data_IF_783724917374
#
_entry.id   IF_783724917374
#
_cell.length_a   1.000
_cell.length_b   1.000
_cell.length_c   1.000
_cell.angle_alpha   90.00
_cell.angle_beta   90.00
_cell.angle_gamma   90.00
#
_symmetry.space_group_name_H-M   'P 1'
#
loop_
_entity.id
_entity.type
_entity.pdbx_description
1 polymer ?
#
# COMPACT_ATOMS: atom_id res chain seq x y z
N UNK A 1 -5.02 -29.03 -16.56
CA UNK A 1 -5.46 -28.67 -15.73
C UNK A 1 -5.30 -27.17 -15.16
N UNK A 2 -6.00 -26.02 -15.05
CA UNK A 2 -5.40 -24.96 -15.19
C UNK A 2 -4.93 -24.75 -13.67
N UNK A 3 -3.37 -23.90 -14.04
CA UNK A 3 -2.64 -23.80 -12.59
C UNK A 3 -3.15 -22.88 -11.38
N UNK A 4 -4.09 -21.80 -12.15
CA UNK A 4 -4.94 -20.82 -11.16
C UNK A 4 -5.91 -21.55 -10.39
N UNK A 5 -6.54 -22.69 -10.71
CA UNK A 5 -7.85 -23.02 -10.10
C UNK A 5 -7.32 -24.01 -9.04
N UNK A 6 -5.83 -24.87 -9.79
CA UNK A 6 -4.82 -25.52 -8.37
C UNK A 6 -4.86 -25.00 -7.22
N UNK A 7 -4.33 -23.86 -7.42
CA UNK A 7 -3.74 -22.63 -6.55
C UNK A 7 -5.21 -21.90 -5.53
N UNK A 8 -5.79 -22.10 -6.15
CA UNK A 8 -7.56 -21.81 -5.42
C UNK A 8 -7.85 -22.82 -4.43
N UNK A 9 -7.72 -23.95 -5.20
CA UNK A 9 -8.19 -24.81 -4.41
C UNK A 9 -6.90 -25.32 -3.03
N UNK A 10 -5.71 -25.62 -3.13
CA UNK A 10 -5.10 -25.37 -1.98
C UNK A 10 -5.02 -24.27 -1.20
N UNK A 11 -5.37 -23.33 -1.56
CA UNK A 11 -5.48 -22.31 -0.72
C UNK A 11 -7.21 -22.18 0.14
N UNK A 12 -7.73 -22.91 -0.79
CA UNK A 12 -9.42 -23.29 0.44
C UNK A 12 -9.02 -24.60 1.29
N UNK A 13 -8.23 -25.51 0.78
CA UNK A 13 -7.88 -26.45 1.81
C UNK A 13 -7.41 -26.31 3.08
N UNK A 14 -6.02 -25.11 2.72
CA UNK A 14 -5.14 -24.84 3.64
C UNK A 14 -5.62 -24.03 4.79
N UNK A 15 -6.81 -23.05 3.89
CA UNK A 15 -7.50 -22.27 4.62
C UNK A 15 -8.75 -22.86 6.30
N UNK A 16 -9.21 -23.84 5.65
CA UNK A 16 -10.32 -24.64 6.08
C UNK A 16 -9.35 -25.02 7.42
N UNK A 17 -8.39 -26.24 6.73
CA UNK A 17 -8.27 -26.90 7.68
C UNK A 17 -7.53 -26.55 9.14
N UNK A 18 -6.41 -25.48 8.89
CA UNK A 18 -6.16 -24.66 9.73
C UNK A 18 -6.43 -23.35 10.49
N UNK A 19 -7.35 -23.45 9.69
CA UNK A 19 -8.24 -21.90 9.74
C UNK A 19 -7.53 -20.57 10.02
N UNK A 20 -6.64 -20.48 8.78
CA UNK A 20 -6.43 -19.46 8.61
C UNK A 20 -6.68 -18.14 7.90
N UNK A 21 -6.55 -16.97 8.88
CA UNK A 21 -7.44 -15.86 8.30
C UNK A 21 -6.15 -14.83 8.05
N UNK A 22 -6.10 -14.04 7.30
CA UNK A 22 -4.99 -13.43 6.94
C UNK A 22 -5.35 -11.76 8.13
N UNK A 23 -4.44 -11.55 8.53
CA UNK A 23 -4.28 -10.60 9.38
C UNK A 23 -4.82 -9.08 8.36
N UNK A 24 -6.35 -8.44 9.65
CA UNK A 24 -6.67 -7.23 9.18
C UNK A 24 -5.88 -6.14 9.42
N UNK A 25 -5.79 -5.68 8.45
CA UNK A 25 -4.88 -3.61 9.12
C UNK A 25 -5.48 -3.07 9.09
N UNK A 26 -6.76 -3.02 9.52
CA UNK A 26 -7.99 -1.97 9.73
C UNK A 26 -7.84 -1.89 11.31
N UNK A 27 -7.90 -3.61 11.80
CA UNK A 27 -8.15 -4.09 13.05
C UNK A 27 -6.95 -3.64 13.52
N UNK A 28 -5.76 -4.07 13.05
CA UNK A 28 -4.33 -3.36 13.81
C UNK A 28 -4.39 -2.02 13.91
N UNK A 29 -4.59 -1.37 12.97
CA UNK A 29 -4.51 0.23 13.26
C UNK A 29 -5.04 0.59 14.29
N UNK A 30 -6.51 0.28 14.48
CA UNK A 30 -7.48 0.72 15.35
C UNK A 30 -7.08 0.39 16.77
N UNK A 31 -6.68 -0.99 16.91
CA UNK A 31 -6.14 -1.38 18.23
C UNK A 31 -4.89 -0.70 18.73
N UNK A 32 -3.94 -0.21 17.79
CA UNK A 32 -2.67 0.51 17.72
C UNK A 32 -2.75 1.63 18.65
N UNK A 33 -4.23 2.27 18.15
CA UNK A 33 -4.33 3.77 18.06
C UNK A 33 -4.76 3.32 19.72
N UNK A 34 -5.86 2.78 20.35
CA UNK A 34 -6.37 2.52 21.07
C UNK A 34 -5.41 2.36 22.65
N UNK A 35 -4.69 1.57 22.03
CA UNK A 35 -3.19 1.62 22.72
C UNK A 35 -1.97 2.59 23.31
N UNK A 36 -2.09 2.93 22.26
CA UNK A 36 -0.76 4.12 21.97
C UNK A 36 -1.39 5.66 22.44
N UNK A 37 -2.90 6.11 22.60
CA UNK A 37 -3.61 7.24 23.02
C UNK A 37 -3.78 7.19 24.35
N UNK A 38 -2.37 7.27 24.97
CA UNK A 38 -2.64 7.11 26.23
C UNK A 38 -1.54 7.84 27.03
N UNK A 39 -1.59 8.14 27.83
CA UNK A 39 0.29 8.14 29.39
C UNK A 39 1.05 7.20 29.94
N UNK A 40 0.13 6.28 29.81
CA UNK A 40 1.20 5.30 30.27
C UNK A 40 1.91 4.46 29.93
N UNK A 41 3.13 4.19 30.58
CA UNK A 41 4.67 4.16 30.25
C UNK A 41 4.73 2.74 29.40
N UNK A 42 5.26 2.69 28.30
CA UNK A 42 5.17 1.49 27.65
C UNK A 42 6.68 1.70 26.89
N UNK A 43 7.24 0.44 26.39
CA UNK A 43 7.45 0.23 25.26
C UNK A 43 7.12 0.13 23.57
N UNK A 44 7.49 0.65 22.73
CA UNK A 44 6.77 0.65 21.31
C UNK A 44 7.47 -0.13 20.45
N UNK A 45 7.58 -0.95 19.81
CA UNK A 45 8.61 -2.14 18.94
C UNK A 45 8.27 -2.23 17.81
N UNK A 46 8.40 -1.99 16.68
CA UNK A 46 8.46 -2.45 15.48
C UNK A 46 9.89 -2.83 14.86
N UNK A 47 9.29 -4.11 14.23
CA UNK A 47 10.19 -5.07 13.22
C UNK A 47 9.54 -5.22 12.18
N UNK A 48 10.83 -5.60 11.04
CA UNK A 48 10.73 -5.97 9.54
C UNK A 48 11.29 -7.28 9.53
N UNK A 49 10.47 -8.79 9.21
CA UNK A 49 11.19 -9.67 8.84
C UNK A 49 12.08 -9.63 7.24
N UNK A 50 13.24 -10.03 7.55
CA UNK A 50 14.38 -9.77 6.02
C UNK A 50 13.75 -10.32 5.27
N UNK A 51 13.60 -10.53 4.06
CA UNK A 51 13.66 -11.45 3.19
C UNK A 51 12.35 -11.84 3.29
N UNK A 52 11.28 -12.29 3.90
CA UNK A 52 10.44 -12.85 4.74
C UNK A 52 9.42 -14.03 3.67
N UNK A 53 9.12 -13.78 2.79
CA UNK A 53 8.75 -14.81 1.68
C UNK A 53 9.84 -15.98 1.06
N UNK A 54 11.08 -15.11 1.03
CA UNK A 54 12.56 -15.89 0.14
C UNK A 54 12.98 -16.81 1.43
N UNK A 55 12.94 -16.73 2.72
CA UNK A 55 14.08 -16.82 3.69
C UNK A 55 13.04 -18.04 4.32
N UNK A 56 11.25 -18.76 3.97
CA UNK A 56 10.69 -19.92 4.31
C UNK A 56 11.64 -21.09 4.03
N UNK A 57 11.64 -21.78 4.81
CA UNK A 57 12.10 -23.50 4.02
C UNK A 57 10.99 -24.35 4.03
N UNK A 58 10.75 -24.66 2.32
CA UNK A 58 9.56 -25.35 1.71
C UNK A 58 9.27 -26.36 2.49
N UNK A 59 10.57 -27.41 3.05
CA UNK A 59 10.54 -28.58 3.13
C UNK A 59 10.09 -28.96 4.81
N UNK A 60 10.29 -27.80 5.45
CA UNK A 60 9.74 -27.81 6.89
C UNK A 60 7.90 -28.08 7.07
N UNK A 61 7.64 -27.21 5.56
CA UNK A 61 6.22 -26.69 5.56
C UNK A 61 5.39 -28.15 4.67
N UNK A 62 5.92 -28.33 4.28
CA UNK A 62 5.48 -29.61 3.61
C UNK A 62 5.50 -30.80 4.30
N UNK A 63 6.68 -31.43 4.66
CA UNK A 63 6.44 -32.62 6.56
C UNK A 63 5.21 -32.40 7.31
N UNK A 64 5.48 -31.17 7.38
CA UNK A 64 4.36 -30.17 8.77
C UNK A 64 3.16 -30.64 8.06
N UNK A 65 2.46 -30.46 6.54
CA UNK A 65 1.43 -30.75 5.79
C UNK A 65 1.49 -32.13 5.96
N UNK A 66 2.18 -33.08 5.58
CA UNK A 66 1.74 -34.81 5.45
C UNK A 66 1.92 -35.13 6.77
N UNK A 67 2.46 -34.50 7.94
CA UNK A 67 2.34 -35.18 9.10
C UNK A 67 1.25 -34.94 9.97
N UNK A 68 0.72 -33.98 10.16
CA UNK A 68 -0.44 -33.16 10.44
C UNK A 68 -2.10 -33.75 9.75
N UNK A 69 -1.61 -34.31 8.51
CA UNK A 69 -2.81 -34.95 7.81
C UNK A 69 -4.05 -34.19 7.77
N UNK A 70 -4.11 -32.99 7.64
CA UNK A 70 -5.11 -32.18 7.65
C UNK A 70 -5.27 -31.73 6.84
N UNK A 71 -4.68 -31.72 5.80
CA UNK A 71 -5.52 -31.45 3.76
C UNK A 71 -4.81 -33.47 3.44
N UNK A 72 -5.70 -32.58 2.01
CA UNK A 72 -5.12 -33.87 1.65
C UNK A 72 -4.31 -34.20 0.81
N UNK A 73 -3.82 -35.21 0.64
CA UNK A 73 -2.83 -36.21 0.20
C UNK A 73 -2.42 -35.42 -1.54
N UNK A 74 -3.44 -35.39 -2.51
CA UNK A 74 -3.55 -34.57 -3.56
C UNK A 74 -2.67 -33.14 -3.42
N UNK A 75 -3.55 -32.54 -2.42
CA UNK A 75 -2.94 -31.27 -2.32
C UNK A 75 -1.02 -30.89 -1.79
N UNK A 76 -1.16 -32.16 -0.95
CA UNK A 76 0.62 -32.02 -0.50
C UNK A 76 1.42 -32.38 -2.30
N UNK A 77 0.55 -33.23 -3.09
CA UNK A 77 1.72 -33.63 -4.63
C UNK A 77 1.41 -32.44 -4.75
N UNK A 78 0.32 -31.68 -5.41
CA UNK A 78 0.51 -30.75 -6.17
C UNK A 78 1.34 -29.65 -5.59
N UNK A 79 1.16 -29.56 -4.17
CA UNK A 79 1.89 -27.94 -3.84
C UNK A 79 3.54 -28.26 -3.86
N UNK A 80 3.83 -29.64 -3.53
CA UNK A 80 5.00 -30.46 -4.09
C UNK A 80 5.95 -29.89 -4.99
N UNK A 81 4.53 -30.27 -6.11
CA UNK A 81 4.91 -30.06 -7.76
C UNK A 81 5.44 -28.44 -7.87
N UNK A 82 4.50 -27.99 -7.46
CA UNK A 82 4.75 -26.31 -7.91
C UNK A 82 5.87 -26.00 -7.50
N UNK A 83 5.75 -26.13 -5.89
CA UNK A 83 7.34 -25.61 -5.45
C UNK A 83 8.33 -26.13 -6.47
N UNK A 84 8.34 -27.38 -6.77
CA UNK A 84 9.83 -27.81 -7.15
C UNK A 84 9.64 -27.29 -8.74
N UNK A 85 8.35 -26.96 -9.65
CA UNK A 85 8.78 -25.99 -10.31
C UNK A 85 9.24 -24.66 -10.41
N UNK A 86 8.53 -23.76 -9.16
CA UNK A 86 9.32 -22.88 -9.22
C UNK A 86 10.48 -22.86 -8.91
N UNK A 87 11.59 -23.64 -7.81
CA UNK A 87 12.72 -23.79 -7.51
C UNK A 87 13.63 -23.62 -8.84
N UNK A 88 13.31 -24.88 -10.38
CA UNK A 88 14.01 -24.67 -10.94
C UNK A 88 13.67 -23.64 -12.15
N UNK A 89 12.44 -22.83 -11.95
CA UNK A 89 12.31 -21.57 -13.12
C UNK A 89 13.12 -20.25 -12.08
N UNK A 90 13.13 -20.34 -10.93
CA UNK A 90 13.55 -19.24 -10.02
C UNK A 90 15.16 -19.31 -10.17
N UNK A 91 15.57 -20.83 -10.09
CA UNK A 91 17.23 -21.23 -10.20
C UNK A 91 17.61 -21.64 -8.46
N UNK A 92 16.57 -21.68 -7.96
CA UNK A 92 16.96 -21.79 -6.07
C UNK A 92 17.51 -23.50 -5.88
N UNK A 93 18.08 -23.50 -4.95
CA UNK A 93 19.28 -24.75 -4.94
C UNK A 93 18.87 -25.79 -3.43
N UNK A 94 18.30 -24.43 -2.63
CA UNK A 94 18.56 -24.69 -1.05
C UNK A 94 16.82 -24.97 -0.50
N UNK A 95 16.16 -25.12 -1.41
CA UNK A 95 14.30 -25.36 -1.21
C UNK A 95 13.80 -24.38 -0.74
N UNK A 96 14.67 -23.01 -0.50
CA UNK A 96 13.97 -21.96 0.61
C UNK A 96 13.10 -21.00 -0.28
N UNK A 97 11.61 -20.23 0.32
CA UNK A 97 11.34 -19.42 -0.06
C UNK A 97 9.72 -20.18 -0.84
N UNK A 98 9.09 -19.22 -0.61
CA UNK A 98 7.34 -19.06 -1.12
C UNK A 98 7.19 -18.30 -2.49
N UNK A 99 6.98 -18.59 -3.69
CA UNK A 99 6.52 -18.02 -4.69
C UNK A 99 5.68 -17.28 -4.38
N UNK A 100 6.05 -15.97 -4.21
CA UNK A 100 5.06 -13.83 -4.19
C UNK A 100 4.24 -14.25 -5.38
N UNK A 101 2.91 -13.78 -5.43
CA UNK A 101 1.63 -14.06 -6.02
C UNK A 101 0.84 -15.24 -6.29
N UNK A 102 1.13 -16.21 -5.78
CA UNK A 102 0.03 -17.40 -5.43
C UNK A 102 -0.39 -17.25 -4.76
N UNK A 103 -1.76 -17.72 -4.94
CA UNK A 103 -2.85 -17.38 -3.69
C UNK A 103 -2.50 -18.19 -2.83
N UNK A 104 -1.67 -18.86 -2.41
CA UNK A 104 -1.36 -20.27 -1.25
C UNK A 104 -0.29 -19.53 -0.31
N UNK A 105 0.55 -18.57 -1.31
CA UNK A 105 1.92 -18.47 -0.46
C UNK A 105 1.59 -17.51 0.98
N UNK A 106 0.87 -16.74 1.12
CA UNK A 106 0.14 -15.85 2.65
C UNK A 106 -0.27 -17.26 3.35
N UNK A 107 -1.09 -17.92 2.92
CA UNK A 107 -1.62 -18.75 3.97
C UNK A 107 -0.47 -20.30 4.25
N UNK A 108 0.81 -20.25 3.74
CA UNK A 108 1.89 -21.22 4.19
C UNK A 108 2.70 -19.94 5.27
N UNK A 109 3.01 -19.27 4.56
CA UNK A 109 3.76 -18.21 5.63
C UNK A 109 3.40 -17.79 6.81
N UNK A 110 1.48 -17.54 6.70
CA UNK A 110 0.97 -17.73 8.08
C UNK A 110 0.88 -18.84 8.83
N UNK A 111 0.96 -20.10 8.29
CA UNK A 111 1.18 -21.61 8.90
C UNK A 111 2.55 -21.44 9.82
N UNK A 112 3.85 -21.28 9.14
CA UNK A 112 5.25 -20.99 9.37
C UNK A 112 4.94 -20.05 10.15
N UNK A 113 4.52 -18.87 10.25
CA UNK A 113 4.57 -18.53 11.69
C UNK A 113 4.08 -18.05 13.03
N UNK A 114 2.73 -19.09 12.76
CA UNK A 114 1.91 -19.34 14.19
C UNK A 114 3.09 -20.09 14.92
N UNK A 115 3.74 -21.01 14.92
CA UNK A 115 5.08 -21.07 16.65
C UNK A 115 6.02 -19.82 17.13
N UNK A 116 5.84 -19.52 15.91
CA UNK A 116 7.15 -17.79 15.91
C UNK A 116 6.11 -16.88 16.82
N UNK A 117 4.99 -16.70 16.25
CA UNK A 117 4.25 -15.58 16.91
C UNK A 117 3.74 -15.91 18.11
N UNK A 118 3.16 -17.30 18.66
CA UNK A 118 3.23 -17.89 19.68
C UNK A 118 4.13 -17.30 20.81
N UNK A 119 5.17 -17.55 20.70
CA UNK A 119 7.27 -17.72 21.03
C UNK A 119 6.69 -15.98 21.72
N UNK A 120 6.71 -15.22 21.02
CA UNK A 120 6.67 -13.55 20.74
C UNK A 120 5.58 -13.12 22.10
N UNK A 121 4.40 -13.93 21.87
CA UNK A 121 3.17 -13.43 22.55
C UNK A 121 3.39 -14.29 24.17
N UNK A 122 4.30 -14.91 24.08
CA UNK A 122 4.18 -15.74 25.59
C UNK A 122 5.63 -14.78 25.98
N UNK A 123 6.40 -13.87 25.62
CA UNK A 123 7.56 -13.09 26.05
C UNK A 123 7.05 -12.33 27.45
N UNK A 124 7.60 -12.27 28.33
CA UNK A 124 7.24 -11.65 29.42
C UNK A 124 7.10 -10.06 29.15
N UNK A 125 6.38 -9.27 30.08
CA UNK A 125 5.67 -8.22 29.59
C UNK A 125 5.26 -7.98 28.49
N UNK A 126 5.01 -8.70 27.33
CA UNK A 126 4.14 -8.23 26.03
C UNK A 126 2.93 -8.28 26.39
N UNK A 127 2.52 -7.42 26.23
CA UNK A 127 1.00 -6.80 26.21
C UNK A 127 0.16 -7.10 25.09
N UNK A 128 1.03 -6.92 24.09
CA UNK A 128 0.26 -6.31 22.42
C UNK A 128 0.97 -7.02 21.92
N UNK A 129 0.58 -7.82 20.66
CA UNK A 129 1.61 -8.43 19.71
C UNK A 129 0.51 -8.21 18.20
N UNK A 130 1.22 -8.12 17.37
CA UNK A 130 0.13 -8.19 15.94
C UNK A 130 1.44 -8.09 14.81
N UNK A 131 1.18 -8.73 13.71
CA UNK A 131 2.16 -9.21 12.50
C UNK A 131 0.86 -9.28 11.48
N UNK A 132 1.32 -8.21 10.29
CA UNK A 132 1.04 -8.38 9.12
C UNK A 132 2.04 -8.34 8.02
N UNK A 133 1.90 -9.92 7.48
CA UNK A 133 3.02 -10.20 6.94
C UNK A 133 4.38 -10.16 7.33
N UNK A 134 4.96 -9.42 7.04
CA UNK A 134 6.22 -9.21 7.78
C UNK A 134 6.70 -8.25 8.62
N UNK A 135 5.68 -7.42 8.60
CA UNK A 135 5.62 -6.14 9.54
C UNK A 135 4.83 -6.55 11.13
N UNK A 136 6.21 -6.40 12.49
CA UNK A 136 5.88 -6.71 13.39
C UNK A 136 5.10 -5.22 13.90
N UNK A 137 4.57 -5.67 14.75
CA UNK A 137 4.12 -4.18 16.06
C UNK A 137 3.94 -4.95 17.43
N UNK A 138 4.89 -4.63 18.28
CA UNK A 138 4.54 -4.88 19.83
C UNK A 138 4.58 -3.61 20.50
N UNK A 139 4.19 -3.92 21.42
CA UNK A 139 3.87 -2.99 22.74
C UNK A 139 4.05 -3.77 24.36
N UNK A 140 5.17 -3.60 24.85
CA UNK A 140 5.17 -3.90 25.91
C UNK A 140 5.74 -3.30 27.82
N UNK A 141 5.86 -3.74 28.27
CA UNK A 141 5.77 -3.35 29.97
C UNK A 141 7.43 -3.15 30.12
N UNK A 142 7.31 -1.55 30.05
CA UNK A 142 8.77 -1.06 30.40
C UNK A 142 9.80 -1.93 31.92
N UNK A 143 8.75 -2.21 32.68
CA UNK A 143 9.09 -2.48 34.10
C UNK A 143 9.31 -3.70 34.14
N UNK A 144 9.33 -4.92 33.55
CA UNK A 144 9.48 -5.89 33.22
C UNK A 144 10.89 -6.55 32.60
N UNK A 145 11.19 -5.94 31.21
CA UNK A 145 12.54 -5.81 30.50
C UNK A 145 12.53 -4.78 30.01
N UNK A 146 14.16 -4.43 29.69
CA UNK A 146 13.87 -3.36 28.93
C UNK A 146 14.31 -3.37 27.51
N UNK A 147 14.54 -1.88 26.93
CA UNK A 147 14.42 -2.35 25.28
C UNK A 147 15.20 -3.66 24.69
N UNK A 148 16.45 -3.10 25.30
CA UNK A 148 17.45 -4.41 24.49
C UNK A 148 17.31 -5.75 24.70
N UNK A 149 16.78 -6.18 25.74
CA UNK A 149 16.24 -7.01 25.93
C UNK A 149 14.99 -8.03 25.46
N UNK A 150 14.50 -7.04 25.45
CA UNK A 150 13.22 -7.62 24.17
C UNK A 150 14.07 -7.94 22.77
N UNK A 151 14.13 -6.84 22.54
CA UNK A 151 15.13 -6.81 20.65
C UNK A 151 15.62 -8.19 20.52
N UNK A 152 16.61 -8.51 22.37
CA UNK A 152 17.74 -9.77 22.00
C UNK A 152 16.50 -10.82 22.12
N UNK A 153 15.70 -11.46 22.64
CA UNK A 153 14.53 -11.98 22.93
C UNK A 153 13.93 -12.09 21.74
N UNK A 154 13.65 -11.37 20.90
CA UNK A 154 12.94 -11.40 19.38
C UNK A 154 13.85 -12.01 18.80
N UNK A 155 15.13 -11.60 18.48
CA UNK A 155 16.38 -12.01 17.65
C UNK A 155 16.36 -13.43 17.52
N UNK A 156 16.69 -13.90 18.78
CA UNK A 156 16.53 -15.27 18.97
C UNK A 156 15.67 -16.02 18.60
N UNK A 157 14.55 -15.61 19.14
CA UNK A 157 13.45 -16.34 18.58
C UNK A 157 13.14 -16.74 17.36
N UNK A 158 13.38 -15.70 16.13
CA UNK A 158 13.38 -15.68 15.18
C UNK A 158 14.26 -16.16 14.30
N UNK A 159 15.89 -16.23 14.69
CA UNK A 159 16.68 -17.18 14.24
C UNK A 159 16.64 -18.63 14.73
N UNK A 160 16.24 -18.70 15.95
CA UNK A 160 15.74 -20.60 15.58
C UNK A 160 15.04 -20.94 14.80
N UNK A 161 14.29 -20.13 13.79
CA UNK A 161 13.41 -20.43 12.69
C UNK A 161 14.40 -19.80 11.33
N UNK A 162 15.55 -19.84 11.19
CA UNK A 162 16.24 -19.21 10.12
C UNK A 162 15.61 -18.03 9.53
N UNK A 163 14.88 -17.31 10.28
CA UNK A 163 14.40 -15.53 10.08
C UNK A 163 14.88 -14.66 10.77
N UNK A 164 15.60 -13.90 10.02
CA UNK A 164 16.39 -12.30 10.53
C UNK A 164 15.59 -11.37 10.30
N UNK A 165 15.64 -10.49 11.61
CA UNK A 165 14.97 -9.30 11.54
C UNK A 165 16.17 -7.65 10.95
N UNK A 166 15.13 -7.10 10.10
CA UNK A 166 16.29 -5.62 9.52
C UNK A 166 16.65 -4.82 11.09
N UNK A 167 17.79 -4.88 10.86
CA UNK A 167 18.56 -3.53 12.22
C UNK A 167 18.75 -2.86 11.56
N UNK A 168 18.50 -1.68 10.25
CA UNK A 168 18.47 -0.52 9.67
C UNK A 168 17.05 0.33 10.61
N UNK A 169 16.91 1.46 10.70
CA UNK A 169 16.87 2.12 11.31
C UNK A 169 15.48 2.79 10.78
N UNK A 170 15.32 2.30 9.65
CA UNK A 170 14.15 2.54 8.63
C UNK A 170 13.15 1.67 8.97
N UNK A 171 13.42 0.23 9.19
CA UNK A 171 13.07 -1.41 9.16
C UNK A 171 12.70 -1.39 10.92
N UNK A 172 13.54 -0.99 11.72
CA UNK A 172 13.75 -1.06 13.04
C UNK A 172 13.40 0.02 13.55
N UNK A 173 12.35 -0.09 14.46
CA UNK A 173 11.99 1.40 15.74
C UNK A 173 11.81 0.51 16.81
N UNK A 174 12.21 1.12 18.20
CA UNK A 174 12.41 0.56 19.41
C UNK A 174 12.56 1.61 20.72
N UNK A 175 11.42 2.64 21.36
CA UNK A 175 11.11 3.41 22.22
C UNK A 175 10.35 3.35 23.17
N UNK A 176 10.86 4.40 24.13
CA UNK A 176 9.86 3.91 25.16
C UNK A 176 9.28 5.53 25.03
N UNK A 177 7.84 5.04 25.40
CA UNK A 177 6.35 6.34 25.46
C UNK A 177 6.47 6.40 26.96
N UNK A 178 5.86 7.27 27.22
CA UNK A 178 5.26 7.80 28.90
C UNK A 178 4.51 9.37 28.54
N UNK A 179 3.79 9.89 30.20
CA UNK A 179 3.60 11.14 29.79
C UNK A 179 4.70 12.34 29.41
N UNK A 180 6.11 12.19 29.74
CA UNK A 180 6.91 13.08 29.08
C UNK A 180 7.23 12.82 28.16
N UNK A 181 7.48 11.99 26.95
CA UNK A 181 7.51 11.81 25.72
C UNK A 181 7.24 13.09 24.83
N UNK A 182 8.24 13.32 24.48
CA UNK A 182 7.76 14.22 23.40
C UNK A 182 8.45 14.45 22.21
N UNK A 183 7.37 14.25 20.84
CA UNK A 183 7.78 13.89 19.90
C UNK A 183 8.48 12.64 18.77
N UNK A 184 7.77 11.28 19.90
CA UNK A 184 8.39 9.71 19.06
C UNK A 184 7.35 9.90 18.20
N UNK A 185 8.12 9.28 16.64
CA UNK A 185 7.59 9.16 15.70
C UNK A 185 7.93 7.66 15.18
N UNK A 186 6.47 6.77 14.38
CA UNK A 186 7.42 5.66 13.67
C UNK A 186 6.40 5.44 12.56
N UNK A 187 6.80 4.45 11.21
CA UNK A 187 5.61 4.61 10.03
C UNK A 187 5.48 3.04 10.51
N UNK A 188 3.73 2.75 10.00
CA UNK A 188 3.44 1.71 10.18
C UNK A 188 2.15 1.23 8.91
N UNK A 189 2.30 0.14 8.34
CA UNK A 189 1.11 -0.09 7.47
C UNK A 189 0.73 1.90 6.92
N UNK A 190 1.61 1.98 6.13
CA UNK A 190 1.42 3.33 4.98
C UNK A 190 0.87 4.46 5.97
N UNK A 191 0.97 4.72 7.45
CA UNK A 191 0.72 5.57 8.39
C UNK A 191 1.91 5.68 9.03
N UNK A 192 1.91 7.16 9.70
CA UNK A 192 2.90 8.01 10.15
C UNK A 192 2.18 8.20 11.69
N UNK A 193 2.74 7.56 12.73
CA UNK A 193 2.19 7.66 14.12
C UNK A 193 3.40 8.89 14.72
N UNK A 194 2.58 9.99 15.45
CA UNK A 194 3.42 11.14 15.88
C UNK A 194 2.74 11.06 17.24
N UNK A 195 3.36 10.76 18.36
CA UNK A 195 3.37 10.37 19.98
C UNK A 195 3.88 11.82 20.49
N UNK A 196 3.14 12.47 21.29
CA UNK A 196 3.69 13.99 21.38
C UNK A 196 2.44 13.76 23.46
N UNK A 197 3.63 13.84 24.29
CA UNK A 197 2.82 14.28 25.71
C UNK A 197 1.44 13.26 26.31
N UNK A 198 1.49 12.22 25.34
CA UNK A 198 0.53 11.28 26.01
C UNK A 198 -0.89 11.23 24.67
N UNK A 199 -0.50 12.01 23.84
CA UNK A 199 -1.38 11.99 22.45
C UNK A 199 -0.92 11.55 21.19
N UNK A 200 -1.69 10.57 20.79
CA UNK A 200 -1.60 10.17 19.10
C UNK A 200 -1.84 11.12 18.00
N UNK A 201 -0.97 11.33 17.58
CA UNK A 201 -1.35 11.54 16.04
C UNK A 201 -1.50 10.86 14.62
N UNK A 202 -1.94 10.75 13.90
CA UNK A 202 -2.23 9.76 12.95
C UNK A 202 -2.09 10.87 11.56
N UNK A 203 -0.67 10.55 10.49
CA UNK A 203 -0.56 10.69 9.26
C UNK A 203 -0.22 10.12 8.47
N UNK A 204 -0.40 10.35 6.80
CA UNK A 204 0.45 9.38 6.16
C UNK A 204 1.37 9.76 6.27
N UNK A 205 1.95 8.20 6.16
CA UNK A 205 3.83 7.98 5.76
C UNK A 205 4.06 9.05 4.84
N UNK A 206 5.49 8.81 4.88
CA UNK A 206 6.08 9.65 3.53
C UNK A 206 5.80 9.43 2.30
N UNK A 207 6.03 7.44 2.42
CA UNK A 207 5.99 7.14 1.30
C UNK A 207 4.54 7.21 0.77
N UNK A 208 3.53 7.04 1.10
CA UNK A 208 2.14 7.04 1.03
C UNK A 208 1.96 8.72 0.56
N UNK A 209 2.38 10.03 1.10
CA UNK A 209 2.62 10.75 0.42
C UNK A 209 3.58 11.32 -0.87
N UNK A 210 4.16 10.76 -0.66
CA UNK A 210 5.35 10.46 -2.07
C UNK A 210 4.39 10.27 -2.97
N UNK A 211 3.57 9.12 -2.88
CA UNK A 211 2.68 8.28 -3.84
C UNK A 211 2.03 9.28 -4.20
N UNK A 212 1.15 9.66 -3.71
CA UNK A 212 0.04 10.83 -4.31
C UNK A 212 0.89 11.99 -5.28
N UNK A 213 1.89 12.36 -4.88
CA UNK A 213 2.45 13.30 -5.62
C UNK A 213 3.17 13.03 -6.82
N UNK A 214 3.77 11.71 -6.86
CA UNK A 214 4.12 11.03 -8.35
C UNK A 214 2.99 11.02 -9.08
N UNK A 215 1.81 10.38 -8.85
CA UNK A 215 0.47 10.59 -9.35
C UNK A 215 -0.19 11.83 -10.44
N UNK A 216 -0.15 12.96 -9.20
CA UNK A 216 -0.24 14.41 -9.96
C UNK A 216 0.76 14.67 -10.94
N UNK A 217 1.72 14.36 -10.97
CA UNK A 217 2.66 14.76 -11.43
C UNK A 217 2.71 13.69 -13.08
N UNK A 218 2.17 12.71 -12.54
CA UNK A 218 1.77 11.75 -14.14
C UNK A 218 0.77 12.26 -14.66
N UNK A 219 -0.26 12.41 -13.72
CA UNK A 219 -1.49 13.16 -14.55
C UNK A 219 -1.21 14.16 -15.57
N UNK A 220 -0.52 15.03 -15.06
CA UNK A 220 -0.09 16.37 -16.08
C UNK A 220 0.82 15.70 -17.06
N UNK A 221 1.83 15.14 -16.42
CA UNK A 221 2.71 15.03 -17.56
C UNK A 221 1.80 14.01 -18.50
N UNK A 222 0.97 13.40 -18.78
CA UNK A 222 0.21 12.27 -19.74
C UNK A 222 -0.50 12.91 -20.71
N UNK A 223 -1.24 14.05 -19.57
CA UNK A 223 -1.92 14.93 -20.14
C UNK A 223 -1.31 15.74 -21.82
N UNK A 224 0.07 16.60 -20.73
CA UNK A 224 1.20 17.52 -21.73
C UNK A 224 1.20 16.58 -22.62
N UNK A 225 1.56 14.93 -23.16
CA UNK A 225 2.03 14.48 -24.27
C UNK A 225 0.71 14.09 -24.93
N UNK A 226 -0.35 13.32 -24.24
CA UNK A 226 -1.57 14.00 -25.23
C UNK A 226 -1.44 14.86 -26.44
N UNK A 227 -1.40 16.15 -25.49
CA UNK A 227 -1.39 17.41 -26.26
C UNK A 227 -0.40 17.77 -27.38
N UNK A 228 1.09 16.66 -26.97
CA UNK A 228 1.74 16.95 -27.79
C UNK A 228 1.64 16.56 -29.02
N UNK A 229 1.37 14.69 -28.94
CA UNK A 229 1.34 13.81 -30.15
C UNK A 229 0.11 14.52 -30.91
N UNK A 230 -0.80 15.60 -30.75
CA UNK A 230 -1.86 15.98 -31.46
C UNK A 230 -1.04 16.89 -32.81
N UNK A 231 0.21 17.31 -32.28
CA UNK A 231 0.23 18.80 -33.06
C UNK A 231 1.25 17.64 -34.68
N UNK A 232 1.57 17.19 -34.14
CA UNK A 232 2.33 15.54 -35.21
C UNK A 232 1.78 15.53 -36.39
N UNK A 233 0.49 15.03 -35.99
CA UNK A 233 -1.06 14.71 -36.95
C UNK A 233 -1.74 16.00 -37.56
N UNK A 234 -1.65 17.13 -36.66
CA UNK A 234 -2.05 18.53 -37.34
C UNK A 234 -1.82 19.03 -38.36
N UNK A 235 -0.27 18.56 -38.99
CA UNK A 235 0.21 19.24 -40.06
C UNK A 235 0.71 18.62 -41.20
N UNK A 236 -0.44 16.83 -40.73
CA UNK A 236 -0.51 15.73 -41.93
C UNK A 236 -2.04 15.49 -42.52
N UNK A 237 -2.84 16.33 -42.27
CA UNK A 237 -4.21 16.37 -43.01
C UNK A 237 -5.12 15.64 -42.88
N UNK A 238 -5.59 15.79 -41.33
CA UNK A 238 -7.10 15.66 -40.91
C UNK A 238 -8.01 16.17 -40.01
N UNK A 239 -8.08 17.16 -39.90
CA UNK A 239 -8.60 18.43 -39.34
C UNK A 239 -10.44 17.34 -38.23
N UNK A 240 -10.70 16.79 -38.42
CA UNK A 240 -11.40 15.86 -37.89
C UNK A 240 -10.88 14.98 -36.38
N UNK A 241 -9.97 14.34 -36.16
CA UNK A 241 -9.42 13.27 -35.27
C UNK A 241 -8.59 14.46 -34.27
N UNK A 242 -8.23 15.38 -34.51
CA UNK A 242 -7.91 16.68 -34.10
C UNK A 242 -8.40 17.22 -32.38
N UNK A 243 -9.57 17.07 -32.81
CA UNK A 243 -10.65 17.77 -32.11
C UNK A 243 -11.29 16.52 -30.92
N UNK A 244 -11.37 15.60 -31.69
CA UNK A 244 -11.42 14.06 -30.62
C UNK A 244 -10.60 14.09 -29.38
N UNK A 245 -9.39 14.07 -29.73
CA UNK A 245 -8.04 13.25 -29.06
C UNK A 245 -8.23 14.68 -27.70
N UNK A 246 -8.15 15.81 -28.35
CA UNK A 246 -7.78 16.88 -26.58
C UNK A 246 -9.43 16.68 -26.02
N UNK A 247 -10.43 16.36 -26.54
CA UNK A 247 -11.80 16.40 -25.56
C UNK A 247 -11.74 15.42 -24.70
N UNK A 248 -11.03 14.20 -25.43
CA UNK A 248 -10.63 12.58 -24.20
C UNK A 248 -9.66 13.13 -23.68
N UNK A 249 -8.60 13.87 -24.26
CA UNK A 249 -6.78 14.21 -23.13
C UNK A 249 -7.78 14.54 -21.89
N UNK A 250 -8.64 15.86 -22.41
CA UNK A 250 -9.23 16.24 -21.04
C UNK A 250 -10.46 16.18 -19.96
N UNK A 251 -10.94 14.85 -20.54
CA UNK A 251 -11.76 13.76 -19.59
C UNK A 251 -10.90 12.95 -18.83
N UNK A 252 -9.71 12.76 -19.55
CA UNK A 252 -9.22 11.39 -18.65
C UNK A 252 -8.32 12.61 -17.73
N UNK A 253 -7.60 13.63 -18.13
CA UNK A 253 -7.00 14.43 -16.84
C UNK A 253 -8.33 14.65 -15.59
N UNK A 254 -9.42 15.18 -16.15
CA UNK A 254 -10.76 15.51 -14.89
C UNK A 254 -10.78 13.77 -13.99
N UNK A 255 -11.25 13.21 -14.85
CA UNK A 255 -11.53 11.70 -14.41
C UNK A 255 -10.37 11.00 -13.36
N UNK A 256 -8.48 11.12 -13.82
CA UNK A 256 -8.20 10.78 -12.91
C UNK A 256 -7.68 11.52 -11.49
N UNK A 257 -8.12 13.43 -11.75
CA UNK A 257 -8.22 13.73 -10.79
C UNK A 257 -8.89 13.92 -9.76
N UNK A 258 -10.25 13.48 -10.20
CA UNK A 258 -11.66 13.08 -9.28
C UNK A 258 -11.19 11.85 -9.06
N UNK A 259 -11.02 11.16 -9.18
CA UNK A 259 -10.58 9.68 -8.62
C UNK A 259 -9.45 9.97 -7.53
N UNK A 260 -8.70 10.58 -7.90
CA UNK A 260 -7.64 10.82 -7.00
C UNK A 260 -8.01 11.21 -5.64
N UNK A 261 -8.55 12.39 -5.93
CA UNK A 261 -9.01 12.92 -4.48
C UNK A 261 -10.35 12.74 -4.23
N UNK A 262 -11.35 11.60 -4.61
CA UNK A 262 -12.32 11.14 -4.04
C UNK A 262 -12.95 9.53 -3.89
N UNK A 263 -13.71 9.60 -3.93
CA UNK A 263 -14.14 7.71 -3.32
C UNK A 263 -14.58 7.62 -4.17
N UNK A 264 -14.51 5.97 -4.03
CA UNK A 264 -15.73 5.21 -5.36
C UNK A 264 -15.35 3.41 -4.62
N UNK A 265 -16.13 3.00 -5.37
CA UNK A 265 -16.32 1.32 -5.23
C UNK A 265 -15.84 0.35 -6.49
N UNK A 266 -14.58 -0.47 -6.00
CA UNK A 266 -14.08 -1.44 -6.97
C UNK A 266 -15.25 -2.53 -6.63
N UNK A 267 -15.38 -2.76 -7.84
CA UNK A 267 -16.35 -4.39 -7.49
C UNK A 267 -15.49 -5.66 -7.77
N UNK A 268 -15.71 -6.18 -6.92
CA UNK A 268 -15.06 -7.83 -6.79
C UNK A 268 -15.91 -8.65 -7.01
N UNK A 269 -15.39 -9.93 -7.17
CA UNK A 269 -16.05 -11.16 -7.48
C UNK A 269 -17.52 -11.37 -6.74
N UNK A 270 -17.68 -10.76 -5.45
CA UNK A 270 -18.75 -11.40 -4.59
C UNK A 270 -19.07 -9.85 -4.07
N UNK A 271 -18.49 -8.99 -3.97
CA UNK A 271 -18.94 -7.82 -3.13
C UNK A 271 -18.28 -6.31 -3.66
N UNK A 272 -18.85 -5.02 -3.60
CA UNK A 272 -18.37 -4.14 -3.76
C UNK A 272 -17.62 -3.51 -2.88
N UNK A 273 -16.11 -2.94 -2.63
CA UNK A 273 -15.41 -2.41 -1.66
C UNK A 273 -14.71 -1.31 -1.98
N UNK A 274 -15.18 -0.26 -0.73
CA UNK A 274 -15.37 1.10 -0.80
C UNK A 274 -13.64 1.40 -0.84
N UNK A 275 -13.33 2.27 -1.72
CA UNK A 275 -11.76 2.48 -1.66
C UNK A 275 -12.15 3.89 -2.11
N UNK A 276 -11.04 4.66 -1.94
CA UNK A 276 -10.14 6.31 -2.27
C UNK A 276 -9.42 6.70 -0.84
N UNK A 277 -9.62 8.11 -1.29
CA UNK A 277 -8.96 9.37 -0.50
C UNK A 277 -9.60 8.51 1.13
N UNK A 278 -10.65 8.48 1.04
CA UNK A 278 -11.04 8.22 2.44
C UNK A 278 -10.93 7.49 3.04
N UNK A 279 -11.32 5.90 2.35
CA UNK A 279 -11.42 4.75 3.04
C UNK A 279 -9.72 4.00 2.79
N UNK A 280 -9.05 4.39 2.12
CA UNK A 280 -7.74 4.08 2.24
C UNK A 280 -6.74 4.68 3.62
N UNK A 281 -7.17 5.79 4.07
CA UNK A 281 -6.85 6.52 4.73
C UNK A 281 -7.71 7.03 5.88
N UNK A 282 -8.75 6.40 6.86
CA UNK A 282 -9.43 6.53 7.35
C UNK A 282 -9.37 6.73 8.85
N UNK A 283 -8.44 6.43 9.06
CA UNK A 283 -7.49 6.51 10.47
C UNK A 283 -6.64 7.90 10.71
N UNK A 284 -6.34 8.57 9.69
CA UNK A 284 -5.83 10.15 9.82
C UNK A 284 -6.88 10.84 10.83
N UNK A 285 -5.63 11.30 11.82
CA UNK A 285 -6.59 12.68 13.05
C UNK A 285 -5.57 13.57 12.31
N UNK A 286 -4.29 14.08 11.28
CA UNK A 286 -3.79 15.02 11.41
C UNK A 286 -4.04 15.18 9.84
N UNK A 287 -4.59 15.94 9.26
CA UNK A 287 -5.03 16.17 7.99
C UNK A 287 -3.73 17.21 6.74
N UNK A 288 -2.71 17.94 7.67
CA UNK A 288 -1.96 18.74 7.18
C UNK A 288 -1.31 18.02 5.76
N UNK A 289 -1.00 16.76 6.01
CA UNK A 289 -0.27 16.47 4.59
C UNK A 289 -1.47 16.45 2.93
N UNK A 290 -2.81 16.29 3.77
CA UNK A 290 -4.08 16.23 2.55
C UNK A 290 -3.41 18.15 2.47
N UNK A 291 -3.46 18.69 3.14
CA UNK A 291 -3.69 19.88 2.87
C UNK A 291 -2.38 19.97 1.53
N UNK A 292 -1.37 19.90 2.06
CA UNK A 292 -0.38 20.24 1.18
C UNK A 292 -0.24 19.54 0.10
N UNK A 293 -1.04 18.03 -0.29
CA UNK A 293 -1.45 17.96 -1.72
C UNK A 293 -2.61 18.66 -2.43
N UNK A 294 -2.99 19.08 -1.59
CA UNK A 294 -4.24 20.01 -2.11
C UNK A 294 -3.11 21.69 -2.97
N UNK A 295 -2.30 22.09 -2.09
CA UNK A 295 -1.65 23.26 -2.34
C UNK A 295 -1.03 22.80 -3.20
N UNK A 296 -0.43 21.28 -3.19
CA UNK A 296 0.96 20.87 -4.35
C UNK A 296 -0.20 20.88 -5.98
N UNK A 297 -1.02 20.20 -5.94
CA UNK A 297 -2.10 20.04 -6.81
C UNK A 297 -2.50 21.67 -7.42
N UNK A 298 -2.88 22.06 -6.69
CA UNK A 298 -3.07 23.78 -6.82
C UNK A 298 -1.90 24.16 -7.30
N UNK A 299 -0.62 24.28 -7.36
CA UNK A 299 0.42 24.62 -7.63
C UNK A 299 0.46 23.91 -9.30
N UNK A 300 0.15 22.78 -9.36
CA UNK A 300 0.19 22.43 -11.18
C UNK A 300 -0.54 22.79 -11.81
N UNK A 301 -1.47 22.72 -11.08
CA UNK A 301 -2.48 23.71 -12.15
C UNK A 301 -2.16 24.50 -12.45
N UNK A 302 -1.64 25.81 -12.08
CA UNK A 302 -1.49 26.93 -11.82
C UNK A 302 0.27 27.57 -12.62
N UNK A 303 0.95 26.01 -12.59
CA UNK A 303 2.00 26.02 -13.64
C UNK A 303 1.53 26.44 -14.77
N UNK A 304 2.48 27.00 -15.39
CA UNK A 304 2.36 27.35 -16.89
C UNK A 304 2.87 26.18 -17.90
N UNK A 305 3.62 25.33 -17.65
CA UNK A 305 3.96 23.67 -18.27
C UNK A 305 2.73 23.20 -18.37
N UNK A 306 1.86 23.20 -17.42
CA UNK A 306 0.63 22.55 -17.19
C UNK A 306 -0.10 22.62 -18.58
N UNK A 307 -0.13 23.22 -18.86
CA UNK A 307 -1.56 24.23 -19.81
C UNK A 307 -0.92 24.87 -20.92
N UNK A 308 0.35 25.12 -21.61
CA UNK A 308 1.01 25.33 -22.13
C UNK A 308 1.16 24.68 -23.48
N UNK A 309 1.03 24.80 -24.59
CA UNK A 309 1.15 24.52 -25.98
C UNK A 309 2.79 24.79 -26.12
N UNK A 310 3.71 23.78 -26.69
CA UNK A 310 5.04 23.97 -26.96
C UNK A 310 5.31 25.22 -27.96
N UNK A 311 6.50 25.77 -27.33
CA UNK A 311 7.23 27.04 -27.90
C UNK A 311 6.82 27.10 -29.48
N UNK A 312 6.86 26.29 -30.26
CA UNK A 312 6.42 26.67 -31.95
C UNK A 312 5.41 26.73 -32.54
N UNK A 313 4.18 26.74 -31.83
CA UNK A 313 2.60 27.71 -31.99
C UNK A 313 2.26 29.03 -31.70
N UNK A 314 3.54 29.53 -31.06
CA UNK A 314 2.90 30.97 -31.22
C UNK A 314 2.44 31.96 -32.05
N UNK A 315 2.24 31.36 -33.31
CA UNK A 315 1.70 32.01 -34.97
C UNK A 315 0.40 32.14 -35.23
N UNK A 316 -0.51 31.35 -33.93
CA UNK A 316 -2.05 30.99 -33.94
C UNK A 316 -2.25 32.70 -33.11
N UNK A 317 -2.74 33.64 -33.67
CA UNK A 317 -3.05 35.09 -32.62
C UNK A 317 -3.38 35.00 -31.89
N UNK A 318 -3.84 35.89 -31.43
CA UNK A 318 -4.52 36.36 -29.70
C UNK A 318 -5.86 35.81 -29.96
N UNK A 319 -5.89 34.55 -29.64
CA UNK A 319 -7.63 34.29 -30.01
C UNK A 319 -7.85 33.92 -28.19
N UNK A 320 -8.88 35.01 -27.98
CA UNK A 320 -9.21 35.23 -26.59
C UNK A 320 -10.16 34.26 -26.49
N UNK A 321 -10.53 32.73 -27.26
CA UNK A 321 -10.99 31.77 -26.73
C UNK A 321 -10.37 30.92 -26.09
N UNK A 322 -9.01 30.67 -26.20
CA UNK A 322 -7.81 30.01 -25.67
C UNK A 322 -7.69 29.83 -24.09
N UNK A 323 -7.43 31.34 -23.66
CA UNK A 323 -7.10 31.54 -22.40
C UNK A 323 -8.21 31.62 -21.50
N UNK A 324 -9.81 31.71 -22.41
CA UNK A 324 -10.96 31.83 -21.55
C UNK A 324 -11.36 30.03 -20.89
N UNK A 325 -10.64 29.48 -22.04
CA UNK A 325 -10.96 27.92 -22.13
C UNK A 325 -10.27 27.44 -20.71
N UNK A 326 -8.57 27.90 -21.16
CA UNK A 326 -7.98 27.18 -19.72
C UNK A 326 -8.61 27.82 -18.60
N UNK A 327 -8.77 29.13 -18.17
CA UNK A 327 -9.09 29.84 -17.36
C UNK A 327 -10.76 29.13 -16.81
N UNK A 328 -11.35 28.43 -17.50
CA UNK A 328 -12.75 27.70 -17.37
C UNK A 328 -11.98 26.16 -16.65
N UNK A 329 -10.82 25.37 -17.54
CA UNK A 329 -10.90 23.70 -17.06
C UNK A 329 -10.25 24.13 -15.81
N UNK A 330 -8.80 25.15 -15.36
CA UNK A 330 -8.59 25.32 -13.77
C UNK A 330 -9.81 25.79 -13.32
N UNK A 331 -10.51 26.60 -13.34
CA UNK A 331 -11.74 26.56 -11.91
C UNK A 331 -11.90 25.35 -11.93
N UNK A 332 -12.40 24.49 -12.96
CA UNK A 332 -12.57 23.35 -12.87
C UNK A 332 -11.83 22.45 -11.76
N UNK A 333 -10.63 22.41 -12.58
CA UNK A 333 -9.89 21.18 -11.44
C UNK A 333 -9.34 21.74 -10.40
N UNK A 334 -9.98 23.59 -10.14
CA UNK A 334 -9.86 23.77 -8.38
C UNK A 334 -10.75 23.52 -7.41
N UNK A 335 -12.03 23.06 -8.29
CA UNK A 335 -13.10 22.19 -7.06
C UNK A 335 -12.71 20.72 -6.90
N UNK A 336 -11.47 20.52 -7.24
CA UNK A 336 -10.95 18.85 -6.79
C UNK A 336 -10.10 19.17 -5.57
N UNK A 337 -10.25 18.29 -4.19
CA UNK A 337 -9.30 18.84 -3.16
C UNK A 337 -9.54 17.35 -2.31
N UNK A 338 -8.05 17.20 -1.97
CA UNK A 338 -8.15 15.66 -1.24
C UNK A 338 -8.87 15.82 0.46
N UNK A 339 -8.59 17.10 1.09
CA UNK A 339 -9.21 17.39 1.89
C UNK A 339 -10.58 17.33 2.01
N UNK A 340 -11.04 18.09 1.10
CA UNK A 340 -12.88 17.60 0.85
C UNK A 340 -13.68 16.63 0.48
N UNK A 341 -12.17 15.54 -0.62
CA UNK A 341 -12.74 13.84 -0.49
C UNK A 341 -12.98 13.36 0.66
N UNK A 342 -11.88 13.20 1.24
CA UNK A 342 -11.68 12.77 2.75
C UNK A 342 -12.95 13.17 3.70
N UNK A 343 -13.57 14.46 3.87
CA UNK A 343 -14.13 14.76 5.05
C UNK A 343 -15.87 14.64 4.37
N UNK A 344 -15.85 14.61 2.95
CA UNK A 344 -17.30 14.43 2.31
C UNK A 344 -17.65 12.60 2.38
N UNK A 345 -16.27 12.09 2.48
CA UNK A 345 -16.59 10.28 1.98
C UNK A 345 -17.52 10.10 1.04
N UNK A 346 -18.16 10.80 0.20
CA UNK A 346 -18.95 10.45 -0.50
C UNK A 346 -17.99 9.71 -1.97
N UNK A 347 -19.40 8.35 -2.31
CA UNK A 347 -18.51 6.82 -2.75
C UNK A 347 -19.20 7.55 -4.49
N UNK A 348 -18.41 8.05 -5.18
CA UNK A 348 -18.83 7.29 -6.68
C UNK A 348 -19.05 6.20 -6.91
N UNK A 349 -20.44 6.19 -7.71
CA UNK A 349 -20.77 4.51 -8.36
C UNK A 349 -20.43 4.67 -9.79
N UNK A 350 -19.46 4.76 -10.32
CA UNK A 350 -18.84 4.66 -11.42
C UNK A 350 -18.06 3.62 -11.78
N UNK A 351 -18.50 2.90 -13.02
CA UNK A 351 -18.12 1.58 -13.22
C UNK A 351 -16.64 1.33 -13.56
N UNK A 352 -16.11 3.01 -14.14
CA UNK A 352 -14.77 3.30 -14.34
C UNK A 352 -14.13 3.53 -13.19
N UNK A 353 -14.51 3.68 -11.79
CA UNK A 353 -13.19 4.39 -11.12
C UNK A 353 -12.22 2.97 -10.86
N UNK A 354 -12.67 2.16 -10.59
CA UNK A 354 -11.93 0.62 -10.56
C UNK A 354 -10.56 1.10 -11.66
N UNK A 355 -11.15 0.28 -12.63
CA UNK A 355 -10.21 1.06 -14.07
C UNK A 355 -8.97 1.95 -13.78
N UNK A 356 -9.61 2.85 -13.64
CA UNK A 356 -8.76 4.34 -13.51
C UNK A 356 -7.80 4.26 -12.25
N UNK A 357 -8.37 3.94 -11.62
CA UNK A 357 -7.57 3.67 -9.96
C UNK A 357 -6.06 2.75 -10.24
N UNK A 358 -6.57 1.33 -10.95
CA UNK A 358 -5.56 0.45 -10.96
C UNK A 358 -4.65 0.74 -12.42
N UNK A 359 -4.77 1.92 -12.98
CA UNK A 359 -4.05 2.74 -14.53
C UNK A 359 -3.33 3.89 -13.33
N UNK A 360 -3.58 4.30 -12.81
CA UNK A 360 -2.75 4.80 -11.81
C UNK A 360 -2.07 4.78 -11.36
N UNK A 361 -2.02 3.32 -10.67
CA UNK A 361 -1.86 2.20 -9.35
C UNK A 361 -0.32 1.87 -10.84
N UNK A 362 -0.40 1.56 -11.96
CA UNK A 362 0.80 0.83 -12.89
C UNK A 362 1.84 2.01 -13.06
N UNK A 363 0.93 2.79 -13.66
CA UNK A 363 1.60 4.28 -13.66
C UNK A 363 2.57 4.33 -12.79
N UNK A 364 2.50 4.34 -11.45
CA UNK A 364 3.28 4.55 -10.22
C UNK A 364 3.98 3.85 -9.90
N UNK A 365 3.54 2.50 -10.53
CA UNK A 365 4.85 1.35 -10.23
C UNK A 365 5.63 1.32 -11.63
N UNK A 366 5.62 1.75 -12.62
CA UNK A 366 5.90 1.75 -13.90
C UNK A 366 7.86 3.24 -13.80
N UNK A 367 7.33 4.26 -12.98
CA UNK A 367 7.87 5.51 -12.84
C UNK A 367 8.86 4.97 -11.23
N UNK A 368 9.02 3.90 -10.25
CA UNK A 368 9.75 3.48 -9.43
C UNK A 368 10.62 2.49 -9.82
N UNK A 369 10.61 2.15 -10.98
CA UNK A 369 11.78 1.38 -11.73
C UNK A 369 12.92 1.71 -12.24
#
# INVERSE_FOLDING_TARGET
>A
MDTMLVCQIIKQELRRSYKLYPANMDMIIEQIKGLLDNKMPKIVIRADIHSFFESIPQNELVEKLSDDGFVSRKTVKYLKRILYTYNVTANILDEKGLPRGLSFSSHLSELYMRPIDEKVRRLDGVLFYKRYVDDIFIVADPDKCSKKDYWESLNSIFEEKELNLHNDSEKRYLAYFDKQTNNAQFDYLGYKFVYKEGKLDICLSNKRYSKYRIMIDAIFEIYAQCSHYRKKYESENEVGHSKYCHKDALRQLFERIDILTSNGLLSGRKNFVATGIYYTNKYLTDLSQLNRLDDYLFEKIESKEAFCPPSNLFNYGQDNGYEKNVSLIKHKLHSYSFVKGFNERKIHKSEHFGRILLDLQRIYYSRKR
#
